data_IF_570474649937
#
_entry.id   IF_570474649937
#
_cell.length_a   1.000
_cell.length_b   1.000
_cell.length_c   1.000
_cell.angle_alpha   90.00
_cell.angle_beta   90.00
_cell.angle_gamma   90.00
#
_symmetry.space_group_name_H-M   'P 1'
#
loop_
_entity.id
_entity.type
_entity.pdbx_description
1 polymer ?
#
# COMPACT_ATOMS: atom_id res chain seq x y z
N UNK A 1 -13.11 8.38 12.66
CA UNK A 1 -11.80 8.79 11.93
C UNK A 1 -10.62 9.14 12.91
N UNK A 2 -9.85 8.05 12.99
CA UNK A 2 -8.88 8.59 13.84
C UNK A 2 -7.91 9.47 13.65
N UNK A 3 -7.52 10.56 14.71
CA UNK A 3 -6.56 11.56 14.52
C UNK A 3 -5.22 10.96 15.06
N UNK A 4 -3.94 11.45 14.17
CA UNK A 4 -2.40 11.02 14.96
C UNK A 4 -1.72 12.80 15.04
N UNK A 5 -0.37 13.00 15.83
CA UNK A 5 -0.08 14.00 15.62
C UNK A 5 0.98 13.25 15.04
N UNK A 6 1.61 14.22 13.68
CA UNK A 6 2.63 14.10 12.88
C UNK A 6 3.13 15.55 12.89
N UNK A 7 4.95 14.59 13.01
CA UNK A 7 5.61 16.25 12.71
C UNK A 7 5.69 16.36 11.66
N UNK A 8 6.26 17.59 10.65
CA UNK A 8 6.23 17.87 9.34
C UNK A 8 7.30 16.76 8.11
N UNK A 9 8.20 16.06 8.69
CA UNK A 9 8.96 15.28 7.74
C UNK A 9 8.08 13.83 7.77
N UNK A 10 7.33 13.37 9.03
CA UNK A 10 6.15 12.29 9.14
C UNK A 10 5.42 12.50 7.90
N UNK A 11 4.39 13.97 8.14
CA UNK A 11 3.77 14.20 6.43
C UNK A 11 4.69 13.79 5.42
N UNK A 12 5.21 14.59 5.14
CA UNK A 12 5.93 13.98 3.93
C UNK A 12 6.20 12.80 3.55
N UNK A 13 6.15 11.77 4.47
CA UNK A 13 6.39 10.52 4.18
C UNK A 13 5.29 10.14 4.27
N UNK A 14 3.96 10.29 5.04
CA UNK A 14 2.89 9.43 5.10
C UNK A 14 2.12 10.26 4.89
N UNK A 15 1.85 11.15 4.36
CA UNK A 15 0.72 11.75 3.64
C UNK A 15 0.36 11.10 2.25
N UNK A 16 -1.20 10.86 1.42
CA UNK A 16 -1.58 10.78 0.65
C UNK A 16 -1.58 11.34 -0.22
N UNK A 17 -0.98 11.14 -1.42
CA UNK A 17 -1.43 11.83 -3.02
C UNK A 17 -2.68 11.04 -3.70
N UNK A 18 -2.95 12.09 -4.78
CA UNK A 18 -4.03 11.26 -5.75
C UNK A 18 -3.03 10.10 -6.62
N UNK A 19 -3.39 8.83 -7.05
CA UNK A 19 -3.13 7.79 -7.46
C UNK A 19 -1.82 7.16 -6.71
N UNK A 20 -1.89 7.12 -5.40
CA UNK A 20 -0.64 6.45 -4.44
C UNK A 20 -1.76 5.13 -4.42
N UNK A 21 -1.06 3.85 -4.59
CA UNK A 21 -1.84 3.03 -4.09
C UNK A 21 -1.08 2.21 -2.91
N UNK A 22 -2.12 1.77 -2.12
CA UNK A 22 -1.91 1.24 -0.72
C UNK A 22 -1.78 -0.27 -0.68
N UNK A 23 -1.13 -0.88 -0.26
CA UNK A 23 -1.04 -2.48 -0.12
C UNK A 23 -0.72 -2.94 1.29
N UNK A 24 -1.65 -3.82 1.83
CA UNK A 24 -1.84 -4.70 2.84
C UNK A 24 -0.48 -5.61 2.74
N UNK A 25 0.21 -5.17 4.53
CA UNK A 25 1.45 -6.16 4.62
C UNK A 25 0.93 -7.59 4.29
N UNK A 26 0.01 -8.02 5.38
CA UNK A 26 -1.07 -8.93 5.72
C UNK A 26 -0.49 -10.42 6.27
N UNK A 27 -1.47 -10.74 7.35
CA UNK A 27 -0.94 -11.30 8.12
C UNK A 27 -1.07 -12.78 7.65
N UNK A 28 -1.97 -13.10 7.22
CA UNK A 28 -2.20 -14.29 6.24
C UNK A 28 -2.29 -14.44 4.82
N UNK A 29 -1.49 -15.78 3.82
CA UNK A 29 -1.33 -15.66 2.46
C UNK A 29 -2.89 -15.12 1.53
N UNK A 30 -4.00 -14.81 2.11
CA UNK A 30 -5.56 -14.91 1.64
C UNK A 30 -5.61 -13.68 1.94
N UNK A 31 -4.83 -12.94 2.59
CA UNK A 31 -5.51 -11.44 2.71
C UNK A 31 -4.04 -10.37 2.71
N UNK A 32 -2.94 -11.14 2.16
CA UNK A 32 -1.29 -10.41 1.92
C UNK A 32 -1.90 -9.81 0.53
N UNK A 33 -1.60 -8.68 0.46
CA UNK A 33 -1.15 -7.68 -0.81
C UNK A 33 -2.47 -7.44 -1.36
N UNK A 34 -3.84 -7.20 -0.64
CA UNK A 34 -4.70 -5.90 -1.27
C UNK A 34 -4.75 -4.75 -1.65
N UNK A 35 -4.68 -4.42 -2.97
CA UNK A 35 -3.96 -3.23 -2.93
C UNK A 35 -5.34 -2.22 -3.55
N UNK A 36 -4.92 -1.12 -3.35
CA UNK A 36 -5.95 -0.03 -3.65
C UNK A 36 -5.63 1.55 -4.26
N UNK A 37 -6.40 1.84 -4.80
CA UNK A 37 -6.37 3.52 -5.22
C UNK A 37 -6.61 4.12 -4.51
N UNK A 38 -5.62 5.57 -3.78
CA UNK A 38 -6.14 6.74 -3.21
C UNK A 38 -7.03 7.59 -4.33
N UNK A 39 -7.79 8.34 -4.25
CA UNK A 39 -8.20 9.11 -5.41
C UNK A 39 -9.14 10.19 -4.58
N UNK A 40 -8.79 10.01 -3.37
CA UNK A 40 -9.36 11.77 -2.39
C UNK A 40 -7.90 12.47 -2.70
N UNK A 41 -8.46 13.89 -2.17
CA UNK A 41 -7.75 15.29 -2.22
C UNK A 41 -6.27 14.78 -1.85
N UNK A 42 -5.41 15.98 -2.04
CA UNK A 42 -4.12 15.63 -1.43
C UNK A 42 -4.18 16.00 -0.02
N UNK A 43 -3.07 15.52 0.64
CA UNK A 43 -3.25 15.85 2.05
C UNK A 43 -4.47 15.43 3.36
N UNK A 44 -5.66 15.20 2.48
CA UNK A 44 -6.67 14.71 3.44
C UNK A 44 -6.13 13.21 4.55
N UNK A 45 -5.33 12.81 4.27
CA UNK A 45 -5.47 11.31 4.53
C UNK A 45 -3.36 10.97 4.65
N UNK A 46 -3.43 10.23 6.14
CA UNK A 46 -2.21 9.68 6.28
C UNK A 46 -2.36 8.43 6.28
N UNK A 47 -1.25 7.16 5.79
CA UNK A 47 -1.41 6.09 6.16
C UNK A 47 -0.68 5.24 7.62
N UNK A 48 -1.17 4.21 7.74
CA UNK A 48 -0.52 3.53 9.19
C UNK A 48 1.33 3.06 8.64
N UNK A 49 1.48 2.91 9.70
CA UNK A 49 3.06 1.64 9.18
C UNK A 49 2.84 0.11 8.69
N UNK A 50 1.66 -0.31 8.75
CA UNK A 50 0.67 -1.28 8.49
C UNK A 50 0.56 -1.78 6.87
N UNK A 51 0.80 -0.25 6.51
CA UNK A 51 0.53 -0.53 4.82
C UNK A 51 1.87 -0.44 4.13
N UNK A 52 1.84 -0.16 2.97
CA UNK A 52 3.05 0.05 2.06
C UNK A 52 2.08 0.75 0.92
N UNK A 53 2.98 1.84 0.87
CA UNK A 53 2.87 2.99 -0.05
C UNK A 53 3.65 2.17 -1.88
N UNK A 54 2.82 2.01 -2.69
CA UNK A 54 3.26 2.43 -3.65
C UNK A 54 2.87 3.71 -4.76
N UNK A 55 3.92 4.84 -4.54
CA UNK A 55 3.89 5.60 -5.64
C UNK A 55 4.45 5.84 -7.33
N UNK A 56 3.12 5.91 -7.64
CA UNK A 56 4.08 5.47 -9.15
C UNK A 56 4.49 6.73 -10.05
N UNK A 57 5.70 6.99 -10.52
CA UNK A 57 6.50 7.88 -11.32
C UNK A 57 5.84 8.46 -12.38
N UNK A 58 5.82 9.51 -13.22
CA UNK A 58 5.25 10.24 -14.04
C UNK A 58 5.12 8.86 -15.68
N UNK A 59 6.25 8.13 -16.12
CA UNK A 59 5.70 6.85 -16.57
C UNK A 59 4.53 6.08 -16.64
N UNK A 60 4.10 5.69 -15.53
CA UNK A 60 3.44 4.63 -14.85
C UNK A 60 1.56 5.93 -14.40
N UNK A 61 0.96 4.59 -15.48
CA UNK A 61 -0.40 5.09 -14.47
C UNK A 61 -1.00 3.84 -13.77
N UNK A 62 -1.20 4.77 -12.19
CA UNK A 62 -1.75 3.88 -11.53
C UNK A 62 -2.76 3.15 -11.75
N UNK A 63 -3.66 3.12 -12.71
CA UNK A 63 -4.53 2.21 -12.61
C UNK A 63 -3.75 1.22 -13.66
N UNK A 64 -3.16 1.49 -14.30
CA UNK A 64 -2.33 -0.01 -14.85
C UNK A 64 -1.26 -0.85 -13.35
N UNK A 65 -0.64 0.18 -12.25
CA UNK A 65 -0.23 -0.34 -11.68
C UNK A 65 -1.00 -1.69 -10.88
N UNK A 66 -2.40 -0.63 -10.18
CA UNK A 66 -3.42 -1.71 -9.63
C UNK A 66 -3.53 -2.29 -10.28
N UNK A 67 -3.70 -2.78 -11.91
CA UNK A 67 -4.08 -4.26 -12.60
C UNK A 67 -2.95 -5.12 -12.29
N UNK A 68 -1.70 -4.72 -12.39
CA UNK A 68 -0.82 -5.53 -12.03
C UNK A 68 -0.92 -6.41 -11.40
N UNK A 69 -1.03 -5.74 -9.90
CA UNK A 69 -0.96 -6.08 -8.81
C UNK A 69 -2.37 -6.90 -8.79
N UNK A 70 -3.07 -6.47 -8.55
CA UNK A 70 -4.31 -7.91 -8.71
C UNK A 70 -4.17 -8.71 -9.37
N UNK A 71 -3.56 -8.73 -10.70
CA UNK A 71 -3.18 -10.22 -11.48
C UNK A 71 -2.02 -10.08 -11.03
N UNK A 72 -0.90 -9.84 -10.05
CA UNK A 72 -0.07 -10.70 -8.85
C UNK A 72 -0.13 -11.51 -7.98
N UNK A 73 -1.87 -10.70 -7.16
CA UNK A 73 -2.42 -11.19 -6.22
C UNK A 73 -3.03 -12.57 -6.58
N UNK A 74 -4.14 -12.52 -7.73
CA UNK A 74 -4.48 -13.87 -7.95
C UNK A 74 -3.54 -14.85 -9.21
N UNK A 75 -2.81 -14.78 -9.27
CA UNK A 75 -1.65 -15.61 -10.16
C UNK A 75 -1.01 -15.72 -9.44
N UNK A 76 -0.92 -15.68 -7.75
CA UNK A 76 -0.14 -16.03 -6.33
C UNK A 76 1.53 -15.95 -6.97
N UNK A 77 1.87 -14.53 -7.76
CA UNK A 77 2.94 -14.35 -8.09
C UNK A 77 3.46 -13.55 -6.57
N UNK A 78 2.93 -12.81 -5.48
CA UNK A 78 2.99 -12.19 -4.60
C UNK A 78 3.10 -13.44 -3.31
N UNK A 79 2.42 -14.66 -3.33
CA UNK A 79 2.66 -15.42 -2.12
C UNK A 79 3.98 -16.09 -2.53
N UNK A 80 4.12 -16.17 -3.47
CA UNK A 80 5.75 -16.90 -3.89
C UNK A 80 7.09 -15.99 -3.48
N UNK A 81 6.85 -14.77 -3.41
CA UNK A 81 7.94 -13.85 -3.18
C UNK A 81 7.72 -13.43 -1.10
N UNK A 82 6.24 -13.73 -0.73
CA UNK A 82 6.39 -13.45 0.46
C UNK A 82 7.25 -14.29 1.22
N UNK A 83 8.02 -13.52 2.15
CA UNK A 83 8.66 -14.51 3.42
C UNK A 83 7.95 -14.65 4.35
N UNK A 84 6.98 -15.50 4.55
CA UNK A 84 6.35 -15.86 6.00
C UNK A 84 8.04 -16.10 6.89
N UNK A 85 7.69 -14.78 8.07
CA UNK A 85 8.35 -15.17 9.30
C UNK A 85 7.64 -15.68 10.02
N UNK A 86 7.40 -17.06 9.96
CA UNK A 86 7.51 -17.82 11.40
C UNK A 86 8.04 -17.15 12.64
N UNK A 87 6.85 -16.30 12.97
CA UNK A 87 6.93 -15.82 14.86
C UNK A 87 6.95 -17.36 15.44
N UNK A 88 8.15 -17.34 15.86
CA UNK A 88 8.34 -18.77 16.84
C UNK A 88 8.10 -17.95 18.51
N UNK A 89 7.18 -17.53 18.92
CA UNK A 89 6.65 -17.80 20.27
C UNK A 89 6.96 -18.68 20.98
#
# INVERSE_FOLDING_TARGET
VKTMHFTNSEKDTYQLQPGDILLNEGQSLELVRRSAIYNEQPGKFFFQNTLIRFRPGPRVKSRFAQEVFTHWLASGRFSGIAKQTTSIA
#
